data_IF_811334571841
#
_entry.id   IF_811334571841
#
_cell.length_a   1.000
_cell.length_b   1.000
_cell.length_c   1.000
_cell.angle_alpha   90.00
_cell.angle_beta   90.00
_cell.angle_gamma   90.00
#
_symmetry.space_group_name_H-M   'P 1'
#
loop_
_entity.id
_entity.type
_entity.pdbx_description
1 polymer ?
#
# COMPACT_ATOMS: atom_id res chain seq x y z
N UNK A 1 31.32 -45.75 -0.81
CA UNK A 1 31.93 -45.21 0.20
C UNK A 1 32.25 -44.43 1.32
N UNK A 2 32.63 -45.34 1.95
CA UNK A 2 32.33 -45.06 3.73
C UNK A 2 33.23 -43.71 3.92
N UNK A 3 32.96 -42.33 4.05
CA UNK A 3 33.88 -41.37 5.03
C UNK A 3 34.21 -42.08 6.13
N UNK A 4 35.41 -41.96 6.19
CA UNK A 4 36.62 -42.16 7.25
C UNK A 4 36.12 -41.29 8.28
N UNK A 5 36.19 -41.88 9.14
CA UNK A 5 35.88 -41.01 11.06
C UNK A 5 36.85 -39.65 10.87
N UNK A 6 36.23 -38.30 10.42
CA UNK A 6 37.18 -37.33 10.47
C UNK A 6 36.55 -36.74 11.48
N UNK A 7 36.84 -36.20 12.48
CA UNK A 7 36.65 -35.15 13.64
C UNK A 7 36.76 -33.84 13.50
N UNK A 8 35.30 -32.78 13.67
CA UNK A 8 35.80 -31.20 13.26
C UNK A 8 35.47 -31.10 14.41
N UNK A 9 36.57 -29.76 14.86
CA UNK A 9 36.77 -29.18 16.22
C UNK A 9 35.71 -27.95 16.27
N UNK A 10 35.04 -27.55 17.22
CA UNK A 10 34.05 -26.52 17.45
C UNK A 10 35.03 -25.27 17.73
N UNK A 11 34.57 -24.12 17.59
CA UNK A 11 35.38 -22.54 18.08
C UNK A 11 35.98 -23.03 19.72
N UNK A 12 34.92 -23.68 20.38
CA UNK A 12 35.00 -23.79 21.82
C UNK A 12 36.08 -24.98 21.96
N UNK A 13 36.51 -25.82 21.01
CA UNK A 13 37.71 -26.89 21.45
C UNK A 13 36.46 -28.38 21.58
N UNK A 14 35.57 -28.23 21.29
CA UNK A 14 34.60 -29.79 21.68
C UNK A 14 34.71 -30.35 20.07
N UNK A 15 35.27 -31.51 20.21
CA UNK A 15 35.72 -32.73 19.30
C UNK A 15 34.04 -33.05 18.80
N UNK A 16 33.48 -33.18 17.64
CA UNK A 16 32.42 -33.58 16.84
C UNK A 16 32.80 -34.85 16.00
N UNK A 17 32.11 -35.53 15.89
CA UNK A 17 31.91 -36.69 14.52
C UNK A 17 31.54 -35.90 13.45
N UNK A 18 32.31 -36.14 12.47
CA UNK A 18 31.71 -35.55 10.96
C UNK A 18 30.89 -35.93 10.52
N UNK A 19 29.39 -36.11 10.33
CA UNK A 19 28.73 -37.02 9.64
C UNK A 19 28.15 -36.95 8.41
N UNK A 20 28.21 -35.04 8.39
CA UNK A 20 27.86 -35.09 6.61
C UNK A 20 28.66 -33.44 6.41
N UNK A 21 28.73 -32.77 5.87
CA UNK A 21 29.36 -31.50 4.98
C UNK A 21 28.26 -30.99 3.97
N UNK A 22 27.07 -30.08 4.40
CA UNK A 22 26.54 -29.71 3.53
C UNK A 22 26.20 -28.22 3.22
N UNK A 23 26.46 -28.03 1.81
CA UNK A 23 26.38 -26.49 1.62
C UNK A 23 24.67 -26.20 1.58
N UNK A 24 24.58 -25.35 2.54
CA UNK A 24 23.15 -24.84 2.87
C UNK A 24 22.15 -23.65 2.06
N UNK A 25 23.36 -22.91 1.34
CA UNK A 25 23.16 -21.50 0.43
C UNK A 25 24.21 -21.63 -1.01
N UNK A 26 23.38 -22.19 -2.11
CA UNK A 26 23.83 -22.45 -2.91
C UNK A 26 24.61 -21.03 -3.69
N UNK A 27 23.94 -19.77 -3.38
CA UNK A 27 24.39 -18.42 -4.02
C UNK A 27 24.95 -18.07 -2.70
N UNK A 28 25.97 -16.99 -3.71
CA UNK A 28 27.05 -16.06 -3.31
C UNK A 28 26.59 -14.92 -3.37
N UNK A 29 25.96 -14.37 -2.41
CA UNK A 29 25.24 -12.32 -2.35
C UNK A 29 26.47 -11.93 -2.41
N UNK A 30 27.44 -12.08 -3.79
CA UNK A 30 28.78 -11.04 -4.23
C UNK A 30 28.47 -9.70 -4.72
N UNK A 31 26.99 -9.53 -5.13
CA UNK A 31 26.65 -8.21 -5.56
C UNK A 31 26.63 -7.06 -5.04
N UNK A 32 27.57 -6.03 -5.48
CA UNK A 32 27.23 -4.71 -4.84
C UNK A 32 25.82 -4.21 -4.53
N UNK A 33 25.27 -4.03 -3.25
CA UNK A 33 23.68 -3.47 -2.82
C UNK A 33 23.35 -2.21 -3.30
N UNK A 34 23.10 -1.86 -4.46
CA UNK A 34 22.63 -0.61 -4.61
C UNK A 34 22.31 0.15 -3.50
N UNK A 35 22.95 1.01 -2.51
CA UNK A 35 22.27 2.12 -1.69
C UNK A 35 21.69 2.88 -2.26
N UNK A 36 20.11 3.32 -2.27
CA UNK A 36 20.07 4.50 -2.84
C UNK A 36 19.79 5.19 -1.79
N UNK A 37 20.64 6.81 -2.41
CA UNK A 37 20.18 7.99 -1.11
C UNK A 37 19.36 8.85 -2.10
N UNK A 38 18.57 9.12 -2.74
CA UNK A 38 17.84 9.65 -3.37
C UNK A 38 16.72 8.89 -2.83
N UNK A 39 15.73 9.53 -2.10
CA UNK A 39 14.58 9.25 -1.13
C UNK A 39 13.26 9.68 -1.75
N UNK A 40 12.56 9.55 -2.20
CA UNK A 40 11.62 10.04 -2.21
C UNK A 40 10.77 9.68 -1.23
N UNK A 41 9.03 9.61 -1.00
CA UNK A 41 7.91 9.39 -0.59
C UNK A 41 6.76 9.03 -1.24
N UNK A 42 5.53 8.40 -0.60
CA UNK A 42 4.03 8.34 -0.98
C UNK A 42 3.49 8.81 -0.11
N UNK A 43 2.33 8.81 0.10
CA UNK A 43 1.99 9.26 1.26
C UNK A 43 0.42 8.30 0.99
N UNK A 44 0.46 7.53 2.07
CA UNK A 44 -1.31 6.56 2.44
C UNK A 44 -1.87 7.39 3.35
N UNK A 45 -2.97 7.48 3.07
CA UNK A 45 -4.12 8.36 3.75
C UNK A 45 -5.32 7.23 4.29
N UNK A 46 -4.85 6.75 5.62
CA UNK A 46 -5.62 5.89 6.18
C UNK A 46 -7.05 6.81 6.64
N UNK A 47 -8.47 6.77 6.48
CA UNK A 47 -9.36 7.40 7.28
C UNK A 47 -10.40 6.66 7.87
N UNK A 48 -10.46 7.37 9.30
CA UNK A 48 -11.64 6.37 10.32
C UNK A 48 -13.19 5.88 9.85
N UNK A 49 -13.36 5.16 10.37
CA UNK A 49 -14.29 3.76 10.14
C UNK A 49 -15.63 4.73 10.85
N UNK A 50 -16.96 4.60 9.81
CA UNK A 50 -18.11 5.47 10.82
C UNK A 50 -19.41 4.80 10.45
N UNK A 51 -20.08 4.47 11.25
CA UNK A 51 -21.27 3.95 10.87
C UNK A 51 -22.48 5.42 10.62
N UNK A 52 -22.05 5.07 8.87
CA UNK A 52 -23.06 6.71 8.33
C UNK A 52 -23.41 5.54 6.72
N UNK A 53 -23.27 4.80 6.20
CA UNK A 53 -23.12 4.54 4.93
C UNK A 53 -22.77 3.05 4.85
N UNK A 54 -23.11 2.11 3.59
CA UNK A 54 -23.26 1.10 3.34
C UNK A 54 -21.75 0.62 2.67
N UNK A 55 -20.61 1.74 2.36
CA UNK A 55 -19.97 1.25 2.34
C UNK A 55 -18.66 1.52 2.92
N UNK A 56 -19.03 2.77 3.45
CA UNK A 56 -17.96 3.32 4.32
C UNK A 56 -17.55 3.21 5.63
N UNK A 57 -18.17 2.41 5.94
CA UNK A 57 -18.39 1.72 7.43
C UNK A 57 -16.95 1.16 8.22
N UNK A 58 -15.80 0.68 7.44
CA UNK A 58 -14.99 0.17 7.66
C UNK A 58 -13.26 0.86 7.65
N UNK A 59 -14.01 2.57 6.90
CA UNK A 59 -12.71 3.43 6.94
C UNK A 59 -12.77 3.95 5.47
N UNK A 60 -11.60 4.62 5.00
CA UNK A 60 -11.19 5.01 3.52
C UNK A 60 -9.44 5.17 3.15
N UNK A 61 -9.08 4.46 2.29
CA UNK A 61 -7.75 4.81 2.30
C UNK A 61 -7.24 5.60 0.67
N UNK A 62 -6.48 6.11 0.61
CA UNK A 62 -6.13 6.17 -0.74
C UNK A 62 -4.77 7.05 -0.28
N UNK A 63 -4.10 7.01 -1.80
CA UNK A 63 -2.62 6.81 -2.06
C UNK A 63 -2.45 8.27 -2.52
N UNK A 64 -1.38 9.35 -2.15
CA UNK A 64 -1.28 10.83 -2.32
C UNK A 64 0.46 10.42 -2.84
N UNK A 65 0.75 11.00 -4.07
CA UNK A 65 1.81 11.01 -4.60
C UNK A 65 1.65 12.63 -5.51
N UNK A 66 3.01 13.40 -5.29
CA UNK A 66 2.95 14.62 -5.48
C UNK A 66 2.25 15.30 -5.35
N UNK A 67 1.10 15.55 -4.64
CA UNK A 67 -0.28 16.60 -4.42
C UNK A 67 -1.36 15.64 -5.27
N UNK A 68 -1.35 14.53 -5.67
CA UNK A 68 -2.32 14.05 -6.25
C UNK A 68 -2.96 12.46 -5.53
N UNK A 69 -3.94 12.69 -5.27
CA UNK A 69 -4.68 11.67 -4.93
C UNK A 69 -5.45 10.55 -5.58
N UNK A 70 -4.94 9.41 -5.57
CA UNK A 70 -5.41 8.71 -6.22
C UNK A 70 -6.45 7.39 -5.06
N UNK A 71 -7.78 7.80 -5.16
CA UNK A 71 -8.52 6.92 -4.33
C UNK A 71 -9.91 6.06 -5.25
N UNK A 72 -9.86 4.81 -5.13
CA UNK A 72 -10.79 4.25 -5.37
C UNK A 72 -12.55 4.12 -4.72
N UNK A 73 -13.36 5.16 -5.03
CA UNK A 73 -14.69 5.65 -4.24
C UNK A 73 -15.65 4.26 -4.55
N UNK A 74 -16.65 4.12 -4.06
CA UNK A 74 -17.52 2.95 -4.22
C UNK A 74 -18.13 3.02 -5.80
N UNK A 75 -18.15 4.68 -6.62
CA UNK A 75 -19.28 4.52 -7.81
C UNK A 75 -17.53 5.11 -8.44
N UNK A 76 -16.74 5.61 -8.39
CA UNK A 76 -15.53 5.82 -9.73
C UNK A 76 -14.22 5.62 -8.91
N UNK A 77 -13.04 5.46 -9.87
CA UNK A 77 -11.45 5.89 -8.91
C UNK A 77 -11.48 6.82 -9.43
N UNK A 78 -11.47 8.08 -8.35
CA UNK A 78 -10.97 9.30 -8.26
C UNK A 78 -9.60 9.91 -8.41
N UNK A 79 -8.89 10.64 -8.81
CA UNK A 79 -7.48 11.53 -9.13
C UNK A 79 -8.36 12.77 -8.95
N UNK A 80 -7.49 13.46 -7.75
CA UNK A 80 -8.00 14.63 -7.30
C UNK A 80 -6.43 14.83 -6.39
N UNK A 81 -6.69 16.35 -6.81
CA UNK A 81 -5.99 17.09 -5.48
C UNK A 81 -5.78 16.95 -3.94
N UNK A 82 -4.86 17.01 -3.17
CA UNK A 82 -4.88 16.80 -1.41
C UNK A 82 -5.79 17.30 -0.93
N UNK A 83 -5.61 19.02 -1.61
CA UNK A 83 -6.82 19.63 -1.10
C UNK A 83 -8.04 19.74 -1.38
N UNK A 84 -8.33 19.38 -2.22
CA UNK A 84 -10.14 19.14 -2.72
C UNK A 84 -10.35 17.63 -2.09
N UNK A 85 -9.26 16.45 -1.88
CA UNK A 85 -9.51 15.11 -1.29
C UNK A 85 -9.91 15.20 0.52
N UNK A 86 -9.27 16.25 0.85
CA UNK A 86 -9.25 16.84 2.64
C UNK A 86 -10.04 17.59 2.74
N UNK A 87 -10.32 18.99 1.82
CA UNK A 87 -11.10 19.87 2.52
C UNK A 87 -12.49 19.76 1.54
N UNK A 88 -12.69 18.59 0.44
CA UNK A 88 -13.53 19.57 -0.69
C UNK A 88 -13.54 20.32 -1.71
N UNK A 89 -14.34 20.51 -2.53
CA UNK A 89 -14.26 21.14 -3.75
C UNK A 89 -15.24 20.24 -4.78
N UNK A 90 -14.69 20.42 -6.10
CA UNK A 90 -15.65 19.80 -7.22
C UNK A 90 -14.67 18.87 -7.45
N UNK A 91 -15.43 17.58 -8.23
CA UNK A 91 -14.14 16.46 -8.63
C UNK A 91 -14.54 16.42 -9.76
N UNK A 92 -13.73 16.47 -10.76
CA UNK A 92 -14.43 15.72 -12.72
C UNK A 92 -14.15 14.14 -11.78
N UNK A 93 -15.54 13.68 -12.78
CA UNK A 93 -15.78 12.08 -13.04
C UNK A 93 -16.03 12.22 -14.38
N UNK A 94 -15.94 10.75 -14.94
CA UNK A 94 -15.95 9.95 -16.46
C UNK A 94 -17.48 10.81 -17.05
N UNK A 95 -18.43 10.93 -16.30
CA UNK A 95 -19.78 11.03 -16.67
C UNK A 95 -19.99 12.80 -15.98
N UNK A 96 -19.24 13.68 -15.52
CA UNK A 96 -19.36 14.91 -15.44
C UNK A 96 -18.86 15.47 -14.17
N UNK A 97 -19.23 16.48 -13.07
CA UNK A 97 -18.77 16.82 -12.28
C UNK A 97 -19.35 17.11 -10.81
N UNK A 98 -18.75 16.41 -10.06
CA UNK A 98 -19.77 16.30 -8.33
C UNK A 98 -18.70 17.53 -7.62
N UNK A 99 -19.70 18.24 -6.71
CA UNK A 99 -19.02 18.29 -5.48
C UNK A 99 -18.88 17.70 -3.95
N UNK A 100 -17.66 17.70 -3.61
CA UNK A 100 -17.88 16.86 -2.41
C UNK A 100 -17.35 17.66 -1.07
N UNK A 101 -17.42 17.13 -0.03
CA UNK A 101 -17.32 18.01 1.52
C UNK A 101 -15.87 17.55 1.93
N UNK A 102 -15.19 16.54 0.69
CA UNK A 102 -13.60 16.21 1.31
C UNK A 102 -13.97 15.19 2.37
N UNK A 103 -13.10 14.48 3.41
CA UNK A 103 -12.44 13.92 4.06
C UNK A 103 -12.32 14.10 5.17
N UNK A 104 -12.43 15.51 5.75
CA UNK A 104 -12.02 16.07 7.07
C UNK A 104 -13.35 16.00 7.96
N UNK A 105 -14.57 15.34 7.60
CA UNK A 105 -15.89 14.56 8.12
C UNK A 105 -15.61 13.57 9.25
N UNK A 106 -14.38 13.09 9.21
CA UNK A 106 -13.77 12.01 9.75
C UNK A 106 -12.13 11.92 10.04
N UNK A 107 -11.28 11.50 11.14
CA UNK A 107 -10.12 11.49 11.41
C UNK A 107 -9.56 11.16 10.42
N UNK A 108 -8.17 11.25 9.96
CA UNK A 108 -6.97 10.67 8.90
C UNK A 108 -5.79 11.04 9.05
N UNK A 109 -5.00 9.66 9.05
CA UNK A 109 -3.67 9.46 9.40
C UNK A 109 -2.89 9.12 7.97
N UNK A 110 -2.21 10.25 7.92
CA UNK A 110 -1.26 9.83 6.42
C UNK A 110 -0.09 9.28 7.06
N UNK A 111 0.55 8.18 6.54
CA UNK A 111 2.07 7.35 6.52
C UNK A 111 2.59 7.89 5.23
N UNK A 112 4.07 8.62 5.31
CA UNK A 112 4.55 8.82 4.62
C UNK A 112 5.66 7.69 4.33
N UNK A 113 5.93 6.63 3.58
CA UNK A 113 6.71 5.81 3.20
C UNK A 113 7.70 6.28 2.28
N UNK A 114 8.83 6.15 2.79
CA UNK A 114 10.16 6.15 1.46
C UNK A 114 9.97 5.19 0.28
N UNK A 115 10.43 5.63 -0.60
CA UNK A 115 10.50 4.74 -1.84
C UNK A 115 11.44 5.03 -2.46
N UNK A 116 12.02 4.45 -3.63
CA UNK A 116 12.85 5.24 -4.58
C UNK A 116 12.24 6.21 -5.75
N UNK A 117 12.90 6.95 -6.32
CA UNK A 117 12.44 7.41 -7.65
C UNK A 117 11.21 6.37 -8.62
N UNK A 118 12.36 5.07 -9.20
CA UNK A 118 11.97 4.52 -9.67
C UNK A 118 10.66 3.51 -9.45
N UNK A 119 10.34 3.39 -8.10
CA UNK A 119 9.37 2.52 -7.39
C UNK A 119 7.93 3.75 -7.12
N UNK A 120 8.35 5.15 -6.69
CA UNK A 120 7.59 6.07 -6.71
C UNK A 120 6.93 6.15 -8.31
N UNK A 121 7.89 6.31 -9.11
CA UNK A 121 7.54 5.88 -10.74
C UNK A 121 6.43 4.65 -11.37
N UNK A 122 6.60 3.56 -10.62
CA UNK A 122 5.88 2.53 -11.11
C UNK A 122 4.47 2.54 -10.61
N UNK A 123 4.27 3.27 -9.14
CA UNK A 123 3.03 3.39 -8.56
C UNK A 123 2.52 3.95 -9.44
N UNK A 124 2.85 5.35 -9.60
CA UNK A 124 2.12 6.47 -10.17
C UNK A 124 1.70 5.87 -11.49
N UNK A 125 2.47 4.66 -12.46
CA UNK A 125 1.55 4.52 -14.01
C UNK A 125 0.46 3.43 -13.60
N UNK A 126 0.84 2.85 -12.64
CA UNK A 126 -0.42 1.25 -12.61
C UNK A 126 -1.47 2.76 -11.68
N UNK A 127 -1.50 3.14 -10.99
CA UNK A 127 -2.30 4.24 -10.59
C UNK A 127 -3.12 4.48 -11.90
N UNK A 128 -2.42 5.92 -12.37
CA UNK A 128 -3.43 6.20 -13.85
C UNK A 128 -3.62 5.43 -14.61
N UNK A 129 -3.04 4.05 -15.24
CA UNK A 129 -3.75 3.01 -15.42
C UNK A 129 -5.19 2.20 -15.06
N UNK A 130 -5.44 2.78 -13.68
CA UNK A 130 -6.62 2.17 -13.66
C UNK A 130 -7.69 2.88 -13.12
N UNK A 131 -7.42 4.31 -13.07
CA UNK A 131 -8.15 5.34 -13.34
C UNK A 131 -8.58 5.62 -14.84
N UNK A 132 -7.93 5.22 -15.78
CA UNK A 132 -7.80 5.17 -17.41
C UNK A 132 -8.99 4.31 -17.74
N UNK A 133 -9.05 2.71 -17.41
CA UNK A 133 -9.98 1.98 -16.99
C UNK A 133 -11.05 2.13 -16.68
N UNK A 134 -11.03 2.32 -15.36
CA UNK A 134 -12.24 2.51 -14.75
C UNK A 134 -13.13 3.70 -15.38
N UNK A 135 -12.16 4.84 -15.55
CA UNK A 135 -13.35 6.05 -16.36
C UNK A 135 -14.17 5.45 -18.22
N UNK A 136 -13.00 4.54 -18.68
CA UNK A 136 -13.37 4.24 -19.50
C UNK A 136 -14.71 3.16 -19.70
N UNK A 137 -14.39 2.46 -18.44
CA UNK A 137 -16.06 1.45 -18.12
C UNK A 137 -17.19 2.33 -17.64
N UNK A 138 -16.80 3.06 -16.72
CA UNK A 138 -18.13 4.34 -16.71
C UNK A 138 -18.69 5.32 -17.65
N UNK A 139 -17.71 5.27 -18.59
CA UNK A 139 -18.44 6.21 -19.58
C UNK A 139 -19.40 5.07 -20.86
N UNK A 140 -18.88 3.97 -21.01
CA UNK A 140 -19.46 3.07 -21.11
C UNK A 140 -20.88 2.34 -20.62
N UNK A 141 -20.78 2.11 -19.44
CA UNK A 141 -21.52 1.69 -17.79
C UNK A 141 -22.04 2.48 -17.06
N UNK A 142 -22.87 3.79 -17.81
CA UNK A 142 -22.53 4.54 -16.66
C UNK A 142 -23.20 3.89 -15.54
N UNK A 143 -24.33 3.40 -14.89
CA UNK A 143 -25.10 3.05 -13.93
C UNK A 143 -24.18 2.04 -13.45
N UNK A 144 -22.99 1.52 -13.62
CA UNK A 144 -22.61 -0.15 -13.15
C UNK A 144 -20.82 0.68 -12.16
N UNK A 145 -20.44 -0.30 -11.70
CA UNK A 145 -19.39 0.09 -10.97
C UNK A 145 -18.13 -1.52 -10.84
N UNK A 146 -17.66 -1.64 -11.46
CA UNK A 146 -16.19 -2.26 -10.80
C UNK A 146 -15.63 -2.05 -9.43
N UNK A 147 -16.28 -1.67 -8.32
CA UNK A 147 -15.96 -1.58 -7.30
C UNK A 147 -16.73 -3.22 -6.71
N UNK A 148 -15.07 -3.43 -6.01
CA UNK A 148 -15.23 -4.74 -5.21
C UNK A 148 -14.64 -4.87 -3.46
N UNK A 149 -15.23 -5.23 -2.87
CA UNK A 149 -14.14 -5.00 -1.50
C UNK A 149 -13.54 -6.15 -1.80
N UNK A 150 -13.57 -7.40 -1.84
CA UNK A 150 -12.29 -8.45 -1.88
C UNK A 150 -11.04 -8.36 -3.22
N UNK A 151 -10.85 -7.67 -4.54
CA UNK A 151 -10.48 -7.34 -4.68
C UNK A 151 -9.68 -5.71 -5.59
N UNK A 152 -11.38 -5.01 -5.74
CA UNK A 152 -11.14 -3.61 -6.06
C UNK A 152 -11.79 -2.70 -5.96
N UNK A 153 -11.20 -2.47 -4.37
CA UNK A 153 -11.50 -1.47 -2.92
C UNK A 153 -10.37 -0.26 -2.87
N UNK A 154 -11.22 0.55 -1.98
CA UNK A 154 -10.16 1.70 -1.55
C UNK A 154 -8.34 0.92 -1.03
N UNK A 155 -8.79 0.07 -0.41
CA UNK A 155 -7.55 -0.44 0.14
C UNK A 155 -7.09 -1.76 -0.67
N UNK A 156 -7.48 -2.43 -1.19
CA UNK A 156 -6.97 -3.44 -2.20
C UNK A 156 -6.00 -3.03 -3.16
N UNK A 157 -6.57 -1.68 -3.28
CA UNK A 157 -5.93 -0.68 -4.51
C UNK A 157 -4.49 -0.24 -4.20
N UNK A 158 -4.84 0.16 -3.22
CA UNK A 158 -3.33 0.95 -2.18
C UNK A 158 -2.30 -0.24 -2.14
N UNK A 159 -2.94 -1.40 -1.18
CA UNK A 159 -1.72 -2.79 -0.95
C UNK A 159 -1.05 -3.54 -1.89
N UNK A 160 -1.89 -3.20 -2.80
CA UNK A 160 -1.54 -3.90 -4.64
C UNK A 160 -0.71 -3.33 -4.88
N UNK A 161 -0.68 -1.79 -5.30
CA UNK A 161 0.56 -1.28 -5.60
C UNK A 161 1.68 -0.84 -4.62
N UNK A 162 1.64 -1.10 -3.51
CA UNK A 162 2.49 -1.30 -2.47
C UNK A 162 3.46 -2.57 -2.83
N UNK A 163 2.64 -3.73 -2.23
CA UNK A 163 3.17 -4.80 -2.94
C UNK A 163 3.96 -4.76 -4.11
N UNK A 164 3.82 -4.59 -5.32
CA UNK A 164 3.96 -4.57 -6.48
C UNK A 164 5.60 -4.06 -6.77
N UNK A 165 5.91 -3.23 -5.26
CA UNK A 165 6.96 -2.19 -5.31
C UNK A 165 8.04 -3.19 -3.93
N UNK A 166 7.51 -4.73 -3.38
CA UNK A 166 7.75 -5.46 -2.12
C UNK A 166 7.37 -4.56 -1.09
N UNK A 167 6.91 -3.50 -1.11
CA UNK A 167 6.77 -3.06 0.32
C UNK A 167 5.01 -3.85 0.91
N UNK A 168 5.09 -4.72 1.68
CA UNK A 168 4.43 -5.31 2.19
C UNK A 168 3.28 -5.10 2.91
N UNK A 169 2.32 -4.20 2.59
CA UNK A 169 0.64 -3.76 2.77
C UNK A 169 -0.17 -4.50 3.65
N UNK A 170 -0.39 -6.07 3.29
CA UNK A 170 -1.62 -6.82 4.28
C UNK A 170 -0.62 -8.41 4.85
N UNK A 171 -1.50 -8.61 5.61
CA UNK A 171 -0.81 -9.85 6.32
C UNK A 171 -0.94 -11.40 5.44
N UNK A 172 -0.27 -11.25 4.39
CA UNK A 172 -0.64 -12.89 3.51
C UNK A 172 -0.77 -14.22 4.14
N UNK A 173 -0.70 -14.42 5.66
CA UNK A 173 -0.95 -15.34 6.65
C UNK A 173 -2.55 -15.15 6.88
N UNK A 174 -3.03 -14.02 6.72
CA UNK A 174 -4.82 -13.62 6.94
C UNK A 174 -5.12 -14.84 6.02
N UNK A 175 -6.12 -15.30 6.57
CA UNK A 175 -7.29 -16.41 5.88
C UNK A 175 -7.44 -14.73 4.74
N UNK A 176 -8.44 -15.76 3.64
CA UNK A 176 -8.30 -14.70 1.91
C UNK A 176 -9.98 -13.83 2.89
N UNK A 177 -9.71 -12.70 3.29
CA UNK A 177 -10.47 -11.73 3.71
C UNK A 177 -9.75 -10.12 2.67
N UNK A 178 -10.82 -9.49 2.58
CA UNK A 178 -10.90 -7.95 1.77
C UNK A 178 -9.84 -7.20 2.81
N UNK A 179 -8.26 -6.80 2.16
CA UNK A 179 -7.73 -6.20 2.83
C UNK A 179 -8.55 -4.62 3.54
N UNK A 180 -8.08 -4.18 4.39
CA UNK A 180 -9.07 -3.71 5.38
C UNK A 180 -8.00 -2.25 5.80
N UNK A 181 -8.61 -1.05 6.22
CA UNK A 181 -7.87 0.04 6.03
C UNK A 181 -6.95 -0.18 7.42
N UNK A 182 -7.42 -0.87 8.47
CA UNK A 182 -7.28 -0.92 9.83
C UNK A 182 -6.06 -1.96 9.64
N UNK A 183 -5.66 -2.88 8.63
CA UNK A 183 -4.95 -4.10 8.42
C UNK A 183 -3.50 -3.36 7.57
N UNK A 184 -4.11 -2.20 6.71
CA UNK A 184 -3.14 -1.36 6.18
C UNK A 184 -2.29 -0.40 6.77
N UNK A 185 -2.94 0.25 7.70
CA UNK A 185 -2.37 1.02 8.94
C UNK A 185 -1.83 -0.15 10.21
N UNK A 186 -1.37 -0.67 10.63
CA UNK A 186 -0.83 -1.97 11.42
C UNK A 186 0.44 -2.13 10.34
N UNK A 187 0.52 -2.72 9.61
CA UNK A 187 1.59 -3.08 8.47
C UNK A 187 2.51 -2.31 8.53
N UNK A 188 1.95 -0.57 8.17
CA UNK A 188 2.62 0.34 6.94
C UNK A 188 3.12 1.16 8.49
N UNK A 189 2.24 1.52 10.13
CA UNK A 189 2.92 1.00 11.48
C UNK A 189 4.48 0.90 11.78
N UNK A 190 4.27 -0.61 11.60
CA UNK A 190 5.43 -1.35 11.30
C UNK A 190 6.19 -1.56 10.46
N UNK A 191 6.74 -0.60 9.12
CA UNK A 191 7.12 -0.77 7.76
C UNK A 191 8.63 0.04 8.03
N UNK A 192 9.74 -0.97 8.12
CA UNK A 192 11.01 -0.14 8.20
C UNK A 192 10.77 1.13 7.03
N UNK A 193 10.25 1.30 6.08
CA UNK A 193 10.20 2.30 5.19
C UNK A 193 9.02 3.52 5.66
N UNK A 194 8.34 3.38 6.77
CA UNK A 194 8.03 4.65 7.18
C UNK A 194 8.74 5.58 7.54
N UNK A 195 8.35 6.63 7.10
CA UNK A 195 9.52 8.09 7.19
C UNK A 195 8.57 8.84 8.32
N UNK A 196 7.33 9.22 8.31
CA UNK A 196 6.35 10.02 9.53
C UNK A 196 5.18 9.77 9.21
N UNK A 197 4.45 10.24 9.93
CA UNK A 197 2.68 10.08 10.17
C UNK A 197 2.67 11.79 10.05
N UNK A 198 1.33 11.94 9.40
CA UNK A 198 0.41 13.36 9.54
C UNK A 198 -0.80 13.51 10.04
N UNK A 199 -1.22 14.10 10.78
CA UNK A 199 -2.37 14.04 11.34
C UNK A 199 -3.20 14.70 10.81
N UNK A 200 -4.48 14.31 9.97
CA UNK A 200 -5.67 15.23 9.99
C UNK A 200 -7.01 14.77 10.39
N UNK A 201 -7.45 16.11 11.47
CA UNK A 201 -8.08 15.92 12.59
C UNK A 201 -9.04 16.40 12.20
N UNK A 202 -10.36 15.19 12.38
CA UNK A 202 -12.12 15.86 11.94
C UNK A 202 -12.10 17.25 12.24
N UNK A 203 -12.87 18.24 11.29
CA UNK A 203 -13.26 19.12 11.51
C UNK A 203 -14.56 19.09 12.65
N UNK A 204 -14.56 20.24 13.33
CA UNK A 204 -15.79 20.12 14.18
C UNK A 204 -16.96 21.08 13.71
N UNK A 205 -16.74 21.62 12.60
CA UNK A 205 -17.75 22.46 11.89
C UNK A 205 -18.38 21.72 10.73
N UNK A 206 -18.36 20.91 10.13
CA UNK A 206 -19.01 20.03 9.03
C UNK A 206 -20.02 18.92 9.39
#
# INVERSE_FOLDING_TARGET
>A
MTMGNRTHIAPDGVKYRLIAVKETTPATDKAIKKVITDTTGVEVIVSDSRLRSRGSQWGHVAIEIDGIVYSRAHEEYVKIDKSTYLHGGIVSLANGSIRTGGNLWRDNLGLVVRLSPAEKEKIRKELERRVAVDRAFKITRPHSSTYSVFDNSCSSNVADVLESIGILAHDPRWLPTPVTPAELLAVLEKSKRLAKENHYPKRTDQ
#
